data_IF_713290108072
#
_entry.id   IF_713290108072
#
_cell.length_a   1.000
_cell.length_b   1.000
_cell.length_c   1.000
_cell.angle_alpha   90.00
_cell.angle_beta   90.00
_cell.angle_gamma   90.00
#
_symmetry.space_group_name_H-M   'P 1'
#
loop_
_entity.id
_entity.type
_entity.pdbx_description
1 polymer ?
#
# COMPACT_ATOMS: atom_id res chain seq x y z
N UNK A 1 1.52 -12.63 -19.78
CA UNK A 1 1.10 -11.94 -18.83
C UNK A 1 -0.34 -10.94 -18.76
N UNK A 2 -1.15 -11.90 -18.88
CA UNK A 2 -2.36 -11.26 -18.83
C UNK A 2 -3.51 -11.45 -17.38
N UNK A 3 -2.40 -11.77 -16.34
CA UNK A 3 -3.34 -11.61 -14.56
C UNK A 3 -2.64 -10.09 -13.81
N UNK A 4 -2.14 -9.84 -14.90
CA UNK A 4 -1.45 -8.78 -13.89
C UNK A 4 -2.35 -7.47 -13.58
N UNK A 5 -3.05 -7.19 -14.59
CA UNK A 5 -4.13 -6.42 -14.71
C UNK A 5 -5.27 -6.49 -13.72
N UNK A 6 -5.76 -7.44 -13.54
CA UNK A 6 -6.66 -8.06 -13.03
C UNK A 6 -6.32 -8.01 -10.91
N UNK A 7 -5.04 -8.09 -10.84
CA UNK A 7 -4.71 -8.48 -9.73
C UNK A 7 -4.14 -6.67 -9.05
N UNK A 8 -4.15 -5.82 -10.11
CA UNK A 8 -4.08 -4.18 -9.79
C UNK A 8 -5.31 -3.75 -9.59
N UNK A 9 -6.18 -4.19 -10.45
CA UNK A 9 -7.84 -3.66 -10.29
C UNK A 9 -8.32 -3.89 -8.91
N UNK A 10 -7.98 -5.42 -8.59
CA UNK A 10 -8.73 -5.41 -7.28
C UNK A 10 -8.15 -4.75 -6.02
N UNK A 11 -6.49 -5.01 -6.15
CA UNK A 11 -6.13 -3.62 -4.74
C UNK A 11 -6.66 -2.36 -5.34
N UNK A 12 -6.05 -2.40 -6.28
CA UNK A 12 -7.19 -0.42 -6.22
C UNK A 12 -8.48 -0.21 -5.70
N UNK A 13 -9.74 -1.45 -6.20
CA UNK A 13 -10.85 -1.02 -5.57
C UNK A 13 -10.76 -1.50 -4.17
N UNK A 14 -9.70 -2.32 -3.55
CA UNK A 14 -9.47 -2.21 -2.23
C UNK A 14 -9.37 -0.59 -1.44
N UNK A 15 -8.33 -0.41 -1.64
CA UNK A 15 -8.07 1.18 -1.73
C UNK A 15 -8.69 1.86 -1.73
N UNK A 16 -9.52 2.28 -2.91
CA UNK A 16 -10.93 2.75 -2.85
C UNK A 16 -11.72 3.09 -2.07
N UNK A 17 -12.47 2.26 -1.52
CA UNK A 17 -12.95 1.72 -0.69
C UNK A 17 -12.95 1.57 0.89
N UNK A 18 -11.34 1.81 1.02
CA UNK A 18 -10.66 1.87 2.16
C UNK A 18 -10.39 3.55 2.58
N UNK A 19 -10.39 4.57 1.63
CA UNK A 19 -10.48 6.04 1.42
C UNK A 19 -12.04 6.54 1.24
N UNK A 20 -13.22 5.88 1.18
CA UNK A 20 -14.45 6.04 0.93
C UNK A 20 -14.97 5.68 2.34
N UNK A 21 -14.50 4.84 2.66
CA UNK A 21 -15.24 4.78 4.37
C UNK A 21 -14.36 5.38 5.48
N UNK A 22 -13.17 6.31 4.87
CA UNK A 22 -12.59 7.26 5.85
C UNK A 22 -13.00 8.44 5.66
N UNK A 23 -13.57 9.23 4.59
CA UNK A 23 -14.37 9.93 4.02
C UNK A 23 -15.46 10.45 4.50
N UNK A 24 -16.52 8.94 4.53
CA UNK A 24 -17.92 8.88 5.06
C UNK A 24 -17.84 9.35 6.69
N UNK A 25 -16.30 8.72 7.21
CA UNK A 25 -16.10 8.90 8.28
C UNK A 25 -16.27 9.98 9.07
N UNK A 26 -15.90 11.33 7.95
CA UNK A 26 -14.70 12.71 8.04
C UNK A 26 -13.36 12.66 9.25
N UNK A 27 -12.72 11.10 8.92
CA UNK A 27 -11.55 11.59 9.55
C UNK A 27 -10.24 11.65 9.20
N UNK A 28 -9.06 12.50 9.66
CA UNK A 28 -8.23 12.78 8.91
C UNK A 28 -7.28 10.92 8.73
N UNK A 29 -6.59 11.15 7.47
CA UNK A 29 -5.90 9.93 7.33
C UNK A 29 -4.05 10.12 7.15
N UNK A 30 -3.24 9.55 7.37
CA UNK A 30 -2.31 9.12 7.18
C UNK A 30 -2.01 8.67 5.71
N UNK A 31 -2.36 9.53 4.60
CA UNK A 31 -2.26 9.20 2.88
C UNK A 31 -1.07 8.15 2.62
N UNK A 32 0.62 9.08 3.34
CA UNK A 32 1.55 8.43 3.01
C UNK A 32 1.34 6.72 3.57
N UNK A 33 1.44 6.28 4.49
CA UNK A 33 0.95 4.74 5.30
C UNK A 33 0.15 4.80 4.36
N UNK A 34 -0.81 4.98 3.65
CA UNK A 34 -2.29 3.94 3.13
C UNK A 34 -1.71 3.72 1.75
N UNK A 35 -0.78 4.60 0.64
CA UNK A 35 -0.14 4.28 -0.43
C UNK A 35 1.11 3.38 0.22
N UNK A 36 2.13 3.31 1.00
CA UNK A 36 2.59 2.80 1.41
C UNK A 36 2.25 1.01 1.45
N UNK A 37 0.67 0.87 1.82
CA UNK A 37 0.28 -0.28 2.19
C UNK A 37 -0.17 -1.00 0.60
N UNK A 38 -0.81 0.40 -0.25
CA UNK A 38 -1.00 0.07 -1.37
C UNK A 38 -0.10 -0.04 -2.42
N UNK A 39 0.90 0.16 -2.20
CA UNK A 39 2.30 -0.02 -3.01
C UNK A 39 2.35 -1.63 -3.03
N UNK A 40 2.56 -2.18 -1.51
CA UNK A 40 2.85 -3.25 -1.31
C UNK A 40 1.94 -4.23 -1.86
N UNK A 41 1.03 -3.97 -1.94
CA UNK A 41 -0.43 -4.79 -1.82
C UNK A 41 -0.56 -4.97 -3.55
N UNK A 42 -0.49 -3.97 -3.95
CA UNK A 42 -0.22 -4.12 -5.71
C UNK A 42 1.31 -4.91 -5.70
N UNK A 43 2.07 -4.67 -5.28
CA UNK A 43 3.50 -5.55 -6.09
C UNK A 43 3.15 -6.91 -5.44
N UNK A 44 2.62 -7.17 -4.11
CA UNK A 44 2.17 -8.76 -3.70
C UNK A 44 1.89 -9.41 -4.74
N UNK A 45 0.64 -8.78 -5.24
CA UNK A 45 -0.63 -9.47 -5.99
C UNK A 45 -0.26 -9.76 -7.66
N UNK A 46 0.69 -8.56 -8.15
CA UNK A 46 0.51 -8.25 -9.66
C UNK A 46 2.14 -9.30 -10.09
N UNK A 47 2.93 -8.49 -8.85
CA UNK A 47 4.76 -10.00 -9.20
C UNK A 47 4.59 -10.89 -8.84
N UNK A 48 4.39 -11.37 -7.71
CA UNK A 48 4.45 -12.47 -6.79
C UNK A 48 3.19 -13.59 -7.26
N UNK A 49 1.68 -13.21 -6.71
CA UNK A 49 0.30 -13.61 -6.83
C UNK A 49 0.06 -13.82 -5.77
N UNK A 50 0.42 -12.70 -4.26
CA UNK A 50 0.55 -13.22 -3.39
C UNK A 50 -0.51 -12.27 -2.68
N UNK A 51 -1.50 -12.53 -1.72
CA UNK A 51 -2.92 -11.76 -1.41
C UNK A 51 -2.14 -11.65 0.27
N UNK A 52 -2.44 -10.58 0.58
CA UNK A 52 -1.30 -9.71 1.98
C UNK A 52 -2.33 -9.77 2.72
N UNK A 53 -3.33 -8.84 1.94
CA UNK A 53 -4.48 -8.26 2.57
C UNK A 53 -3.94 -6.58 3.86
N UNK A 54 -2.71 -6.24 3.38
CA UNK A 54 -2.14 -5.28 4.12
C UNK A 54 -2.96 -4.49 3.77
N UNK A 55 -3.45 -4.05 2.90
CA UNK A 55 -4.35 -2.91 2.92
C UNK A 55 -5.60 -2.05 4.23
N UNK A 56 -5.91 -3.46 4.85
CA UNK A 56 -6.75 -3.66 5.90
C UNK A 56 -6.15 -4.17 7.24
N UNK A 57 -5.05 -4.95 7.25
CA UNK A 57 -4.30 -5.55 7.76
C UNK A 57 -2.67 -5.15 7.51
N UNK A 58 -2.28 -4.10 8.61
CA UNK A 58 -1.16 -3.87 8.53
C UNK A 58 0.01 -4.11 9.17
N UNK A 59 -0.32 -5.38 9.98
CA UNK A 59 0.44 -6.24 10.52
C UNK A 59 0.48 -7.52 10.44
N UNK A 60 0.77 -7.46 8.29
CA UNK A 60 1.30 -8.48 7.94
C UNK A 60 2.52 -8.67 8.23
N UNK A 61 3.40 -9.82 8.56
CA UNK A 61 4.61 -10.45 8.68
C UNK A 61 5.44 -9.94 7.38
N UNK A 62 5.29 -9.92 6.66
CA UNK A 62 5.97 -10.02 4.72
C UNK A 62 5.90 -8.47 4.54
N UNK A 63 5.02 -7.77 5.27
CA UNK A 63 4.75 -6.20 4.97
C UNK A 63 6.11 -5.46 6.07
N UNK A 64 5.96 -6.24 7.58
CA UNK A 64 6.83 -5.83 8.55
C UNK A 64 8.25 -5.68 8.26
N UNK A 65 8.55 -7.25 7.86
CA UNK A 65 9.68 -7.38 7.30
C UNK A 65 10.61 -7.12 5.94
N UNK A 66 9.46 -6.21 4.89
CA UNK A 66 10.29 -5.87 4.14
C UNK A 66 10.31 -4.59 4.39
N UNK A 67 9.47 -3.87 5.12
CA UNK A 67 9.85 -2.33 5.62
C UNK A 67 11.52 -2.05 6.61
N UNK A 68 11.21 -3.23 7.09
CA UNK A 68 12.45 -3.02 7.93
C UNK A 68 13.83 -4.22 7.15
N UNK A 69 13.63 -4.16 6.14
CA UNK A 69 15.27 -4.68 4.93
C UNK A 69 14.46 -3.36 4.87
N UNK A 70 13.78 -2.94 3.95
CA UNK A 70 14.20 -1.32 3.21
C UNK A 70 13.29 -0.06 3.72
N UNK A 71 13.87 0.56 5.05
CA UNK A 71 13.02 1.47 5.53
C UNK A 71 13.79 2.44 4.66
N UNK A 72 12.58 3.09 4.77
CA UNK A 72 12.21 4.68 3.35
C UNK A 72 11.96 3.94 1.73
N UNK A 73 11.71 2.69 1.46
CA UNK A 73 11.48 2.44 0.21
C UNK A 73 10.08 3.11 -0.28
N UNK A 74 9.16 3.98 0.28
CA UNK A 74 8.42 4.63 0.26
C UNK A 74 8.14 6.19 0.34
N UNK A 75 9.26 6.36 0.91
CA UNK A 75 9.52 7.53 1.03
C UNK A 75 10.78 7.93 0.39
N UNK A 76 10.57 8.00 -1.33
CA UNK A 76 11.89 8.17 -2.21
C UNK A 76 12.62 9.20 -1.61
N UNK A 77 13.77 9.39 -1.89
CA UNK A 77 14.86 10.26 -1.76
C UNK A 77 13.90 11.80 -1.62
N UNK A 78 12.74 12.08 -2.76
CA UNK A 78 12.27 13.30 -3.19
C UNK A 78 11.35 13.43 -1.73
N UNK A 79 11.24 12.48 -1.31
CA UNK A 79 10.62 13.02 0.42
C UNK A 79 11.45 13.93 1.26
N UNK A 80 12.73 13.22 1.22
CA UNK A 80 13.52 13.75 2.52
C UNK A 80 14.19 15.10 1.91
N UNK A 81 14.13 15.50 0.32
CA UNK A 81 14.85 16.61 -0.08
C UNK A 81 13.80 17.93 0.22
N UNK A 82 12.51 17.80 0.46
CA UNK A 82 11.11 18.84 0.81
C UNK A 82 11.16 18.91 2.39
N UNK A 83 11.96 18.39 3.17
CA UNK A 83 12.28 18.20 4.83
C UNK A 83 13.20 19.61 4.95
N UNK A 84 14.27 19.91 4.07
CA UNK A 84 15.47 20.77 4.85
C UNK A 84 14.97 22.49 4.45
#
# INVERSE_FOLDING_TARGET
MPQVMPSLLHAQRQFIGILGEHADRGVDVDITSLCERFTFDVIGKAAFGIDTDVQRNPDNPLFKDALAVLPNITTGFLYHLGRE
#
